data_IF_283683688730
#
_entry.id   IF_283683688730
#
_cell.length_a   1.000
_cell.length_b   1.000
_cell.length_c   1.000
_cell.angle_alpha   90.00
_cell.angle_beta   90.00
_cell.angle_gamma   90.00
#
_symmetry.space_group_name_H-M   'P 1'
#
loop_
_entity.id
_entity.type
_entity.pdbx_description
1 polymer ?
#
# COMPACT_ATOMS: atom_id res chain seq x y z
N UNK A 1 50.46 -28.04 -20.50
CA UNK A 1 49.71 -27.38 -21.18
C UNK A 1 48.12 -27.01 -20.15
N UNK A 2 48.51 -25.74 -19.66
CA UNK A 2 47.60 -25.60 -18.72
C UNK A 2 46.88 -24.35 -18.38
N UNK A 3 45.84 -23.89 -19.33
CA UNK A 3 45.11 -22.84 -19.35
C UNK A 3 43.75 -23.14 -19.79
N UNK A 4 42.04 -22.99 -19.37
CA UNK A 4 41.92 -22.07 -18.19
C UNK A 4 41.66 -22.14 -18.02
N UNK A 5 41.04 -22.19 -16.14
CA UNK A 5 39.64 -22.01 -15.31
C UNK A 5 39.91 -20.69 -14.60
N UNK A 6 39.61 -19.53 -15.46
CA UNK A 6 39.70 -18.12 -14.53
C UNK A 6 38.75 -17.37 -15.84
N UNK A 7 37.47 -17.55 -16.04
CA UNK A 7 36.80 -16.99 -16.67
C UNK A 7 35.14 -17.03 -16.21
N UNK A 8 35.04 -17.41 -14.88
CA UNK A 8 33.64 -17.09 -13.91
C UNK A 8 33.45 -16.04 -13.15
N UNK A 9 33.78 -14.88 -13.48
CA UNK A 9 34.05 -13.55 -12.69
C UNK A 9 31.96 -13.55 -12.39
N UNK A 10 31.92 -13.07 -11.15
CA UNK A 10 30.62 -13.20 -11.03
C UNK A 10 29.93 -12.03 -11.63
N UNK A 11 28.83 -12.17 -12.72
CA UNK A 11 28.12 -11.32 -13.42
C UNK A 11 28.07 -10.38 -12.16
N UNK A 12 28.67 -8.86 -12.40
CA UNK A 12 28.24 -7.84 -11.60
C UNK A 12 27.27 -7.18 -11.93
N UNK A 13 25.85 -8.02 -11.00
CA UNK A 13 24.75 -7.48 -10.92
C UNK A 13 24.75 -5.91 -10.59
N UNK A 14 23.92 -4.91 -11.77
CA UNK A 14 23.71 -3.98 -11.55
C UNK A 14 22.90 -3.21 -10.37
N UNK A 15 23.51 -1.79 -9.64
CA UNK A 15 23.22 -1.61 -8.33
C UNK A 15 21.40 -1.54 -8.14
N UNK A 16 20.88 -1.72 -9.34
CA UNK A 16 19.47 -1.71 -8.76
C UNK A 16 19.01 -3.50 -8.27
N UNK A 17 19.47 -4.36 -8.92
CA UNK A 17 19.51 -5.97 -8.64
C UNK A 17 20.51 -6.24 -7.42
N UNK A 18 21.11 -5.33 -6.70
CA UNK A 18 22.28 -5.49 -5.83
C UNK A 18 20.96 -4.91 -4.26
N UNK A 19 20.70 -4.11 -4.64
CA UNK A 19 19.74 -2.77 -3.34
C UNK A 19 18.56 -3.84 -3.36
N UNK A 20 18.07 -4.50 -4.94
CA UNK A 20 16.02 -5.14 -4.41
C UNK A 20 16.98 -6.35 -3.87
N UNK A 21 18.47 -7.07 -3.71
CA UNK A 21 18.64 -8.44 -2.71
C UNK A 21 19.04 -7.86 -1.38
N UNK A 22 19.52 -6.74 -1.46
CA UNK A 22 19.76 -6.49 0.36
C UNK A 22 18.15 -6.41 0.87
N UNK A 23 18.12 -7.35 1.98
CA UNK A 23 17.12 -7.66 2.92
C UNK A 23 16.98 -6.27 3.38
N UNK A 24 17.65 -4.96 3.72
CA UNK A 24 17.35 -4.23 4.80
C UNK A 24 17.13 -2.66 3.84
N UNK A 25 17.11 -2.82 2.56
CA UNK A 25 16.98 -1.72 0.98
C UNK A 25 15.42 -1.77 0.79
N UNK A 26 14.78 -0.45 0.75
CA UNK A 26 13.16 -0.34 0.55
C UNK A 26 12.93 -0.44 -1.03
N UNK A 27 13.54 -1.30 -1.81
CA UNK A 27 13.79 -1.54 -3.22
C UNK A 27 12.69 -2.90 -3.43
N UNK A 28 11.68 -1.98 -3.99
CA UNK A 28 10.34 -3.41 -4.17
C UNK A 28 10.71 -3.87 -5.90
N UNK A 29 11.30 -3.38 -7.16
CA UNK A 29 11.48 -3.86 -8.07
C UNK A 29 13.24 -3.05 -8.35
N UNK A 30 13.39 -3.88 -9.73
CA UNK A 30 14.98 -3.63 -10.60
C UNK A 30 14.52 -4.39 -12.11
N UNK A 31 15.56 -3.92 -12.81
CA UNK A 31 14.94 -3.81 -14.16
C UNK A 31 16.41 -4.99 -14.52
N UNK A 32 15.86 -6.05 -14.75
CA UNK A 32 17.31 -7.28 -15.13
C UNK A 32 17.34 -7.54 -16.79
N UNK A 33 18.08 -6.75 -17.31
CA UNK A 33 17.92 -6.05 -19.06
C UNK A 33 16.58 -5.60 -19.75
N UNK A 34 16.42 -6.79 -20.09
CA UNK A 34 14.51 -6.16 -20.67
C UNK A 34 12.88 -6.80 -19.66
N UNK A 35 13.79 -7.28 -18.52
CA UNK A 35 12.47 -8.18 -17.44
C UNK A 35 12.64 -7.48 -16.08
N UNK A 36 11.24 -6.89 -16.37
CA UNK A 36 10.81 -5.70 -15.25
C UNK A 36 10.32 -6.97 -13.60
N UNK A 37 11.45 -6.98 -12.64
CA UNK A 37 11.36 -8.29 -11.32
C UNK A 37 10.89 -7.24 -10.25
N UNK A 38 9.94 -7.81 -9.54
CA UNK A 38 8.74 -7.08 -8.61
C UNK A 38 9.02 -7.86 -7.30
N UNK A 39 9.22 -7.56 -6.12
CA UNK A 39 9.13 -8.31 -4.87
C UNK A 39 7.94 -7.93 -4.60
N UNK A 40 6.64 -8.67 -4.38
CA UNK A 40 5.78 -8.51 -4.01
C UNK A 40 5.57 -8.12 -2.48
N UNK A 41 6.32 -8.90 -0.98
CA UNK A 41 6.47 -8.95 -0.34
C UNK A 41 7.10 -7.33 0.08
N UNK A 42 8.29 -7.04 -0.11
CA UNK A 42 8.64 -5.89 0.12
C UNK A 42 7.78 -4.36 -0.35
N UNK A 43 6.33 -4.73 -1.52
CA UNK A 43 5.70 -3.48 -1.80
C UNK A 43 4.92 -3.65 -0.30
N UNK A 44 4.35 -4.70 -0.09
CA UNK A 44 3.96 -4.76 1.12
C UNK A 44 4.53 -4.15 2.40
N UNK A 45 5.74 -4.58 2.75
CA UNK A 45 6.38 -3.87 4.07
C UNK A 45 6.57 -2.07 3.53
N UNK A 46 6.91 -1.71 2.52
CA UNK A 46 6.89 -0.32 1.83
C UNK A 46 5.94 0.26 2.25
N UNK A 47 4.21 -0.30 2.05
CA UNK A 47 3.00 0.34 2.67
C UNK A 47 3.18 0.55 3.43
N UNK A 48 3.40 -0.53 4.50
CA UNK A 48 2.86 -0.46 5.79
C UNK A 48 4.41 0.54 6.67
N UNK A 49 5.56 0.72 6.12
CA UNK A 49 6.20 1.49 6.57
C UNK A 49 6.32 3.20 6.25
N UNK A 50 5.10 2.99 5.42
CA UNK A 50 4.93 4.78 4.76
C UNK A 50 3.55 5.04 5.52
N UNK A 51 2.91 4.04 6.07
CA UNK A 51 1.87 3.83 7.13
C UNK A 51 1.87 4.63 8.29
N UNK A 52 3.03 4.03 9.10
CA UNK A 52 3.38 4.13 10.26
C UNK A 52 4.01 5.59 10.53
N UNK A 53 4.71 6.00 9.03
CA UNK A 53 5.64 7.20 9.23
C UNK A 53 4.09 8.67 8.98
N UNK A 54 3.42 8.15 8.33
CA UNK A 54 2.23 9.15 8.37
C UNK A 54 1.29 10.04 9.68
N UNK A 55 1.54 8.19 10.30
CA UNK A 55 0.66 8.91 11.51
C UNK A 55 1.82 8.75 12.83
N UNK A 56 2.70 8.75 12.35
CA UNK A 56 4.01 9.19 13.39
C UNK A 56 4.03 10.74 13.12
N UNK A 57 4.14 11.23 12.03
CA UNK A 57 4.05 13.05 11.45
C UNK A 57 3.23 12.97 10.34
N UNK A 58 2.31 13.25 10.50
CA UNK A 58 0.83 13.54 9.09
C UNK A 58 1.39 15.03 8.61
N UNK A 59 2.61 15.29 8.90
CA UNK A 59 2.74 16.65 8.39
C UNK A 59 4.15 16.24 7.45
N UNK A 60 4.61 15.19 7.32
CA UNK A 60 5.60 14.63 6.92
C UNK A 60 4.81 14.10 5.19
N UNK A 61 5.47 15.00 3.97
CA UNK A 61 5.03 14.62 2.93
C UNK A 61 5.15 12.91 2.45
N UNK A 62 4.57 11.43 2.11
CA UNK A 62 4.37 11.11 1.93
C UNK A 62 3.97 10.67 0.37
N UNK A 63 4.65 10.54 -0.35
CA UNK A 63 4.54 9.98 -1.85
C UNK A 63 4.51 8.86 -1.95
N UNK A 64 3.04 7.96 -2.92
CA UNK A 64 2.85 6.58 -3.06
C UNK A 64 4.08 6.37 -4.09
N UNK A 65 4.21 6.93 -4.68
CA UNK A 65 5.01 6.45 -6.12
C UNK A 65 6.95 6.11 -5.28
N UNK A 66 7.51 7.11 -4.72
CA UNK A 66 8.29 6.91 -3.97
C UNK A 66 8.46 6.85 -2.51
N UNK A 67 7.60 6.28 -1.60
CA UNK A 67 7.59 5.74 -0.47
C UNK A 67 7.08 4.32 -0.35
N UNK A 68 5.70 4.17 -1.22
CA UNK A 68 5.25 2.92 -1.44
C UNK A 68 5.70 2.00 -2.47
N UNK A 69 5.05 1.91 -3.13
CA UNK A 69 5.29 1.84 -4.75
C UNK A 69 5.07 2.80 -6.15
N UNK A 70 6.22 2.44 -7.20
CA UNK A 70 5.86 2.93 -8.25
C UNK A 70 4.18 2.56 -9.16
N UNK A 71 4.06 2.99 -9.68
CA UNK A 71 2.81 2.74 -10.89
C UNK A 71 3.04 1.37 -11.21
N UNK A 72 4.39 1.21 -12.12
CA UNK A 72 4.72 0.03 -12.21
C UNK A 72 4.88 -1.08 -11.58
N UNK A 73 5.20 -1.15 -11.00
CA UNK A 73 5.01 -2.27 -9.00
C UNK A 73 3.82 -2.48 -8.81
N UNK A 74 2.76 -1.31 -8.59
CA UNK A 74 1.21 -2.21 -8.38
C UNK A 74 0.36 -2.24 -9.36
N UNK A 75 0.90 -2.15 -11.17
CA UNK A 75 0.49 -2.65 -11.88
C UNK A 75 0.87 -4.58 -11.96
N UNK A 76 2.42 -4.73 -11.61
CA UNK A 76 2.31 -6.28 -11.82
C UNK A 76 2.33 -6.73 -10.19
N UNK A 77 2.15 -6.15 -9.13
CA UNK A 77 0.77 -6.93 -8.25
C UNK A 77 -0.50 -7.08 -8.50
N UNK A 78 -1.32 -6.34 -9.13
CA UNK A 78 -2.39 -6.57 -9.64
C UNK A 78 -2.72 -7.60 -11.28
N UNK A 79 -2.14 -7.46 -11.76
CA UNK A 79 -2.14 -8.07 -13.27
C UNK A 79 -1.27 -9.20 -13.75
N UNK A 80 0.13 -9.13 -13.34
CA UNK A 80 0.90 -10.40 -12.80
C UNK A 80 0.72 -11.48 -12.03
N UNK A 81 0.36 -10.87 -10.59
CA UNK A 81 0.84 -11.55 -9.60
C UNK A 81 -1.00 -11.88 -8.83
N UNK A 82 -1.86 -11.34 -9.36
CA UNK A 82 -3.33 -11.16 -9.18
C UNK A 82 -3.06 -11.10 -7.24
N UNK A 83 -2.45 -9.76 -6.80
CA UNK A 83 -2.31 -9.74 -5.61
C UNK A 83 -3.10 -8.52 -5.22
N UNK A 84 -4.08 -8.41 -6.16
CA UNK A 84 -5.38 -6.64 -5.79
C UNK A 84 -5.86 -6.60 -4.25
N UNK A 85 -6.31 -7.58 -4.27
CA UNK A 85 -7.22 -7.78 -2.91
C UNK A 85 -6.05 -7.79 -1.79
N UNK A 86 -4.74 -8.78 -1.99
CA UNK A 86 -4.06 -8.98 -0.32
C UNK A 86 -3.58 -7.11 -0.42
N UNK A 87 -3.21 -6.72 -1.48
CA UNK A 87 -3.00 -4.93 -1.38
C UNK A 87 -4.13 -4.56 -0.61
N UNK A 88 -4.94 -4.08 -0.90
CA UNK A 88 -6.00 -3.79 -0.44
C UNK A 88 -6.49 -4.48 1.36
N UNK A 89 -6.00 -5.57 1.27
CA UNK A 89 -6.67 -6.11 2.62
C UNK A 89 -5.25 -5.73 3.51
N UNK A 90 -3.78 -5.34 2.91
CA UNK A 90 -2.84 -5.36 4.04
C UNK A 90 -2.98 -3.94 4.29
N UNK A 91 -3.12 -2.90 3.47
CA UNK A 91 -3.59 -1.67 3.86
C UNK A 91 -4.54 -1.42 5.14
N UNK A 92 -5.38 -2.30 5.31
CA UNK A 92 -6.86 -1.61 5.78
C UNK A 92 -6.06 -2.90 7.24
N UNK A 93 -5.53 -3.64 7.28
CA UNK A 93 -5.33 -4.37 8.34
C UNK A 93 -3.97 -3.41 8.93
N UNK A 94 -3.27 -2.93 8.54
CA UNK A 94 -2.19 -2.13 8.92
C UNK A 94 -3.04 -0.53 9.49
N UNK A 95 -3.96 -0.19 8.85
CA UNK A 95 -4.64 1.03 9.07
C UNK A 95 -5.13 0.92 10.74
N UNK A 96 -5.89 -0.52 10.57
CA UNK A 96 -6.09 -0.91 11.99
C UNK A 96 -5.58 -1.32 12.87
N UNK A 97 -4.65 -1.67 12.81
CA UNK A 97 -3.60 -1.96 13.68
C UNK A 97 -2.99 -1.05 14.05
N UNK A 98 -2.05 0.00 13.34
CA UNK A 98 -1.43 1.26 13.76
C UNK A 98 -2.48 2.33 14.49
N UNK A 99 -3.64 2.28 14.08
CA UNK A 99 -5.23 2.97 14.68
C UNK A 99 -4.96 2.66 16.13
N UNK A 100 -5.20 1.47 16.39
CA UNK A 100 -5.52 0.92 17.80
C UNK A 100 -4.38 1.09 18.75
N UNK A 101 -3.18 1.07 18.38
CA UNK A 101 -1.84 0.63 18.99
C UNK A 101 -2.07 2.35 19.98
N UNK A 102 -2.76 3.78 18.89
CA UNK A 102 -2.18 4.62 19.35
C UNK A 102 -3.44 5.21 19.77
N UNK A 103 -4.83 5.20 19.36
CA UNK A 103 -5.92 6.07 19.29
C UNK A 103 -7.07 5.21 20.31
N UNK A 104 -7.97 5.80 21.08
CA UNK A 104 -9.03 5.38 21.60
C UNK A 104 -10.02 4.54 20.47
N UNK A 105 -10.07 3.20 20.62
CA UNK A 105 -11.23 2.47 20.41
C UNK A 105 -12.41 2.88 19.61
N UNK A 106 -13.03 3.60 20.46
CA UNK A 106 -14.29 4.60 20.44
C UNK A 106 -14.40 5.26 18.44
N UNK A 107 -12.83 6.17 18.87
CA UNK A 107 -13.03 7.14 17.85
C UNK A 107 -12.38 6.20 16.60
N UNK A 108 -11.57 5.52 16.53
CA UNK A 108 -11.10 4.33 15.20
C UNK A 108 -12.18 3.98 14.86
N UNK A 109 -13.67 3.64 15.73
CA UNK A 109 -14.19 2.58 15.29
C UNK A 109 -15.42 3.40 14.41
N UNK A 110 -15.10 4.84 14.63
CA UNK A 110 -16.19 5.40 14.15
C UNK A 110 -16.44 6.18 12.76
N UNK A 111 -17.17 5.52 11.90
CA UNK A 111 -16.93 5.60 10.18
C UNK A 111 -16.53 7.13 9.54
N UNK A 112 -15.83 6.92 8.47
CA UNK A 112 -16.02 8.37 7.74
C UNK A 112 -16.90 8.92 7.33
N UNK A 113 -17.14 9.65 7.11
CA UNK A 113 -18.30 9.81 7.16
C UNK A 113 -19.36 10.02 4.85
N UNK A 114 -20.50 9.47 5.19
CA UNK A 114 -20.21 9.34 3.67
C UNK A 114 -20.62 10.71 2.17
N UNK A 115 -19.88 11.81 2.66
CA UNK A 115 -19.82 12.76 2.19
C UNK A 115 -17.98 13.15 2.34
N UNK A 116 -17.11 12.16 2.49
CA UNK A 116 -16.41 12.26 2.52
C UNK A 116 -15.53 11.71 1.11
N UNK A 117 -15.12 12.99 0.42
CA UNK A 117 -14.93 12.73 -0.95
C UNK A 117 -13.38 12.93 -1.15
N UNK A 118 -12.73 11.94 -1.53
CA UNK A 118 -11.28 12.40 -1.83
C UNK A 118 -10.81 13.11 -3.23
N UNK A 119 -11.97 12.58 -3.82
CA UNK A 119 -11.72 14.40 -5.31
C UNK A 119 -11.86 15.64 -5.11
N UNK A 120 -12.56 16.00 -3.66
CA UNK A 120 -12.36 17.51 -3.31
C UNK A 120 -11.53 17.43 -2.58
N UNK A 121 -11.33 16.64 -1.47
CA UNK A 121 -9.97 16.56 -0.56
C UNK A 121 -8.72 16.84 -0.89
N UNK A 122 -8.04 15.75 -2.44
CA UNK A 122 -6.90 15.78 -2.63
C UNK A 122 -6.88 15.84 -4.33
N UNK A 123 -7.80 16.23 -4.98
CA UNK A 123 -7.95 16.64 -6.21
C UNK A 123 -7.78 14.71 -6.98
N UNK A 124 -7.39 14.05 -6.11
CA UNK A 124 -7.41 12.64 -7.12
C UNK A 124 -8.19 12.40 -8.02
N UNK A 125 -7.85 11.35 -9.06
CA UNK A 125 -8.47 11.58 -9.89
C UNK A 125 -9.00 9.47 -9.77
N UNK A 126 -9.94 9.24 -9.00
CA UNK A 126 -10.53 8.38 -8.41
C UNK A 126 -11.98 8.42 -8.96
N UNK A 127 -12.42 7.13 -9.67
CA UNK A 127 -13.65 6.78 -9.51
C UNK A 127 -14.67 6.68 -8.72
N UNK A 128 -15.81 7.48 -8.84
CA UNK A 128 -16.66 7.16 -7.71
C UNK A 128 -17.22 5.76 -7.20
N UNK A 129 -17.26 5.07 -7.72
CA UNK A 129 -17.12 3.96 -7.41
C UNK A 129 -16.02 3.47 -7.00
N UNK A 130 -14.82 3.58 -7.10
CA UNK A 130 -13.63 2.59 -6.62
C UNK A 130 -13.74 3.47 -5.30
N UNK A 131 -13.75 4.63 -4.85
CA UNK A 131 -14.06 5.89 -3.65
C UNK A 131 -15.40 4.96 -2.59
N UNK A 132 -16.23 4.90 -3.08
CA UNK A 132 -17.39 4.16 -2.45
C UNK A 132 -17.12 2.41 -1.80
N UNK A 133 -16.63 1.71 -2.55
CA UNK A 133 -15.66 0.84 -1.93
C UNK A 133 -14.90 1.11 -1.11
N UNK A 134 -13.90 1.70 -1.46
CA UNK A 134 -12.74 1.62 -0.59
C UNK A 134 -12.97 2.26 0.88
N UNK A 135 -14.17 2.93 0.70
CA UNK A 135 -15.16 3.61 1.81
C UNK A 135 -15.62 2.32 2.84
N UNK A 136 -16.28 1.51 2.13
CA UNK A 136 -17.22 0.68 2.19
C UNK A 136 -16.37 -0.22 3.34
N UNK A 137 -15.32 -0.52 2.52
CA UNK A 137 -14.30 -1.50 3.42
C UNK A 137 -13.45 -1.12 4.49
N UNK A 138 -12.85 -0.18 4.23
CA UNK A 138 -12.65 0.58 5.43
C UNK A 138 -13.16 0.67 6.57
N UNK A 139 -14.15 1.48 6.67
CA UNK A 139 -15.39 1.54 7.50
C UNK A 139 -15.96 0.15 7.97
N UNK A 140 -16.25 -0.99 7.43
CA UNK A 140 -15.75 -1.99 7.49
C UNK A 140 -14.80 -2.90 8.65
N UNK A 141 -13.88 -2.93 8.07
CA UNK A 141 -12.51 -3.44 8.80
C UNK A 141 -12.51 -2.48 9.95
N UNK A 142 -12.63 -1.11 10.18
CA UNK A 142 -12.43 -0.62 11.53
C UNK A 142 -13.40 -1.02 12.88
N UNK A 143 -14.74 -1.35 11.87
CA UNK A 143 -15.77 -2.10 12.62
C UNK A 143 -15.95 -3.03 13.81
N UNK A 144 -14.80 -3.81 13.11
CA UNK A 144 -14.36 -5.20 13.28
C UNK A 144 -13.29 -5.07 13.97
N UNK A 145 -12.87 -6.61 14.79
CA UNK A 145 -11.67 -6.48 15.76
C UNK A 145 -10.87 -7.51 14.56
N UNK A 146 -11.63 -8.20 13.76
CA UNK A 146 -10.68 -9.37 13.18
C UNK A 146 -9.94 -8.10 11.98
N UNK A 147 -8.77 -9.26 11.66
CA UNK A 147 -8.15 -8.99 10.44
C UNK A 147 -9.34 -9.10 9.11
N UNK A 148 -9.37 -8.66 7.95
CA UNK A 148 -9.82 -8.80 6.93
C UNK A 148 -9.10 -9.94 6.32
N UNK A 149 -9.72 -10.77 5.56
CA UNK A 149 -9.09 -11.55 4.79
C UNK A 149 -9.25 -10.85 3.17
N UNK A 150 -7.87 -11.30 2.47
CA UNK A 150 -8.05 -11.59 1.22
C UNK A 150 -8.99 -11.61 0.22
N UNK A 151 -9.25 -13.14 0.44
CA UNK A 151 -10.52 -13.23 -0.21
C UNK A 151 -12.28 -12.98 -0.15
N UNK A 152 -12.28 -11.74 1.16
CA UNK A 152 -13.13 -11.31 1.49
C UNK A 152 -13.30 -10.18 0.63
N UNK A 153 -11.99 -9.61 0.68
CA UNK A 153 -11.87 -8.27 -0.29
C UNK A 153 -12.18 -8.69 -1.72
N UNK A 154 -12.25 -9.60 -1.89
CA UNK A 154 -12.10 -10.37 -3.51
C UNK A 154 -13.42 -9.85 -3.83
N UNK A 155 -14.81 -10.21 -2.93
CA UNK A 155 -15.57 -10.33 -3.36
C UNK A 155 -16.64 -8.69 -3.45
N UNK A 156 -15.58 -7.64 -2.65
CA UNK A 156 -16.11 -6.30 -2.97
C UNK A 156 -14.83 -5.84 -4.48
N UNK A 157 -14.13 -6.40 -4.84
CA UNK A 157 -13.28 -5.88 -5.55
C UNK A 157 -13.94 -6.82 -7.37
N UNK A 158 -14.87 -7.58 -6.96
CA UNK A 158 -15.14 -8.41 -8.19
C UNK A 158 -15.89 -7.50 -9.34
N UNK A 159 -15.55 -7.85 -10.45
CA UNK A 159 -15.82 -7.06 -11.48
C UNK A 159 -15.04 -5.76 -11.85
N UNK A 160 -14.12 -5.41 -11.24
CA UNK A 160 -13.35 -4.45 -11.16
C UNK A 160 -12.14 -4.63 -11.77
N UNK A 161 -12.00 -4.05 -13.40
CA UNK A 161 -10.45 -3.83 -13.63
C UNK A 161 -9.59 -3.86 -13.01
N UNK A 162 -8.76 -4.34 -13.15
CA UNK A 162 -6.65 -4.09 -12.88
C UNK A 162 -6.51 -2.85 -12.45
N UNK A 163 -6.87 -1.60 -13.38
CA UNK A 163 -6.59 0.21 -13.12
C UNK A 163 -7.39 0.52 -11.84
N UNK A 164 -9.40 -0.13 -11.55
CA UNK A 164 -9.65 -0.12 -10.73
C UNK A 164 -9.62 -0.91 -9.54
N UNK A 165 -8.89 -1.23 -9.21
CA UNK A 165 -8.10 -2.44 -8.37
C UNK A 165 -7.09 -1.56 -7.46
N UNK A 166 -6.49 -1.28 -8.38
CA UNK A 166 -5.45 -0.06 -7.77
C UNK A 166 -5.95 1.37 -7.03
N UNK A 167 -7.35 1.57 -8.00
CA UNK A 167 -7.42 2.79 -7.79
C UNK A 167 -8.35 2.69 -6.02
N UNK A 168 -8.83 1.34 -5.95
CA UNK A 168 -9.31 1.33 -4.67
C UNK A 168 -8.13 1.18 -3.44
N UNK A 169 -6.95 0.70 -3.80
CA UNK A 169 -5.70 0.44 -3.17
C UNK A 169 -5.81 2.42 -2.80
N UNK A 170 -5.16 2.91 -3.44
CA UNK A 170 -4.88 4.37 -3.47
C UNK A 170 -6.04 5.29 -2.49
N UNK A 171 -7.42 5.02 -2.99
CA UNK A 171 -8.60 5.54 -1.68
C UNK A 171 -8.28 4.65 -0.74
N UNK A 172 -8.39 3.65 -0.52
CA UNK A 172 -8.19 3.49 0.86
C UNK A 172 -6.83 4.05 1.89
N UNK A 173 -6.08 4.04 1.01
CA UNK A 173 -4.53 4.53 1.53
C UNK A 173 -4.92 5.90 2.14
N UNK A 174 -5.38 7.15 1.09
CA UNK A 174 -5.80 8.24 1.43
C UNK A 174 -7.06 8.33 2.29
N UNK A 175 -8.05 7.88 2.51
CA UNK A 175 -8.82 7.73 3.56
C UNK A 175 -7.92 7.13 4.83
N UNK A 176 -7.11 6.25 4.90
CA UNK A 176 -6.20 6.37 6.29
C UNK A 176 -5.78 7.53 6.46
N UNK A 177 -5.07 8.09 5.59
CA UNK A 177 -4.47 9.54 6.24
C UNK A 177 -5.09 10.50 6.68
N UNK A 178 -6.67 10.63 5.66
CA UNK A 178 -7.53 10.98 6.40
C UNK A 178 -8.33 11.23 7.90
N UNK A 179 -7.97 9.79 7.99
CA UNK A 179 -8.61 9.30 9.86
C UNK A 179 -7.69 9.79 10.42
N UNK A 180 -6.58 9.39 10.03
CA UNK A 180 -5.21 9.55 10.83
C UNK A 180 -5.09 11.17 11.44
N UNK A 181 -5.62 12.31 10.29
CA UNK A 181 -5.44 13.29 10.55
C UNK A 181 -6.19 14.30 11.39
N UNK A 182 -8.14 13.24 11.56
CA UNK A 182 -9.11 13.63 12.11
C UNK A 182 -8.87 12.85 13.45
N UNK A 183 -8.32 12.02 13.76
CA UNK A 183 -8.10 11.39 15.46
C UNK A 183 -7.16 12.02 16.03
N UNK A 184 -5.54 12.74 14.98
CA UNK A 184 -4.92 13.69 15.59
C UNK A 184 -5.41 14.97 16.05
N UNK A 185 -6.58 15.59 15.04
CA UNK A 185 -7.07 17.11 15.54
C UNK A 185 -7.72 16.59 16.83
N UNK A 186 -8.88 15.33 16.93
CA UNK A 186 -9.50 14.98 18.24
C UNK A 186 -9.02 14.95 19.58
N UNK A 187 -8.09 13.80 19.33
CA UNK A 187 -6.70 13.30 20.76
C UNK A 187 -5.81 14.46 21.14
N UNK A 188 -5.79 15.64 20.32
CA UNK A 188 -4.17 16.47 20.80
C UNK A 188 -3.04 15.47 20.54
N UNK A 189 -2.89 14.34 20.00
CA UNK A 189 -1.35 13.47 19.57
C UNK A 189 -1.07 13.94 18.82
N UNK A 190 0.64 14.45 18.91
CA UNK A 190 1.18 14.46 17.24
C UNK A 190 2.41 13.31 17.72
#
# INVERSE_FOLDING_TARGET
MTTDHDDLLPLRLDRETQELLDPHHHRASARLGDRFVVDPGQVLENVAMAMERLDLDISTPVSIEEDVATLDELVAMVEHFDRGPELVAHVLNTAARVMNARYPAELVRHPLPPDCDLRRLFHADVDERCQDIARAVFNRRLAENADVRDTEIAVDLDGLSSQQRIEVFMAVFFLYGTKIGALQNRTGLR
#
